data_IF_699079217324
#
_entry.id   IF_699079217324
#
_cell.length_a   1.000
_cell.length_b   1.000
_cell.length_c   1.000
_cell.angle_alpha   90.00
_cell.angle_beta   90.00
_cell.angle_gamma   90.00
#
_symmetry.space_group_name_H-M   'P 1'
#
loop_
_entity.id
_entity.type
_entity.pdbx_description
1 polymer ?
#
# COMPACT_ATOMS: atom_id res chain seq x y z
N UNK A 1 -24.96 -9.94 -18.25
CA UNK A 1 -23.83 -10.36 -18.54
C UNK A 1 -23.88 -12.11 -18.48
N UNK A 2 -23.43 -12.49 -19.19
CA UNK A 2 -22.84 -14.14 -19.39
C UNK A 2 -21.94 -14.47 -18.01
N UNK A 3 -22.53 -15.37 -17.14
CA UNK A 3 -22.03 -15.47 -15.89
C UNK A 3 -20.74 -15.57 -16.19
N UNK A 4 -19.75 -16.60 -17.09
CA UNK A 4 -18.63 -16.86 -17.36
C UNK A 4 -17.46 -15.24 -17.98
N UNK A 5 -18.48 -14.94 -18.54
CA UNK A 5 -17.79 -13.19 -18.75
C UNK A 5 -17.38 -12.55 -17.19
N UNK A 6 -18.56 -12.19 -16.57
CA UNK A 6 -18.48 -11.92 -15.15
C UNK A 6 -17.23 -12.18 -14.30
N UNK A 7 -17.11 -13.67 -14.26
CA UNK A 7 -16.01 -14.19 -13.64
C UNK A 7 -14.94 -13.74 -13.99
N UNK A 8 -14.97 -13.58 -15.50
CA UNK A 8 -13.37 -13.50 -15.99
C UNK A 8 -13.46 -12.16 -15.34
N UNK A 9 -13.83 -10.66 -15.52
CA UNK A 9 -13.73 -9.59 -15.17
C UNK A 9 -13.21 -9.37 -13.62
N UNK A 10 -14.20 -10.64 -13.00
CA UNK A 10 -13.97 -10.29 -11.20
C UNK A 10 -12.46 -10.62 -10.87
N UNK A 11 -12.08 -12.05 -11.45
CA UNK A 11 -10.37 -12.38 -11.88
C UNK A 11 -9.49 -11.25 -11.73
N UNK A 12 -9.76 -10.87 -12.87
CA UNK A 12 -8.65 -9.59 -13.51
C UNK A 12 -9.04 -8.67 -12.56
N UNK A 13 -9.64 -7.99 -12.04
CA UNK A 13 -9.91 -6.75 -11.04
C UNK A 13 -9.16 -7.61 -9.56
N UNK A 14 -9.80 -8.70 -9.52
CA UNK A 14 -9.18 -9.07 -7.91
C UNK A 14 -7.16 -9.46 -8.05
N UNK A 15 -7.06 -9.90 -9.25
CA UNK A 15 -5.36 -9.96 -9.53
C UNK A 15 -4.83 -8.52 -9.37
N UNK A 16 -5.24 -7.49 -10.09
CA UNK A 16 -5.26 -5.89 -10.11
C UNK A 16 -4.85 -5.62 -8.51
N UNK A 17 -6.00 -6.18 -7.88
CA UNK A 17 -5.94 -5.20 -6.60
C UNK A 17 -5.20 -5.96 -5.47
N UNK A 18 -4.84 -7.56 -5.54
CA UNK A 18 -3.84 -8.26 -5.24
C UNK A 18 -1.98 -7.85 -5.55
N UNK A 19 -2.30 -6.83 -6.46
CA UNK A 19 -0.87 -6.47 -7.19
C UNK A 19 -0.73 -5.39 -6.74
N UNK A 20 -1.23 -4.48 -5.96
CA UNK A 20 -1.54 -3.08 -5.83
C UNK A 20 -1.21 -3.46 -3.86
N UNK A 21 -2.00 -4.36 -3.79
CA UNK A 21 -1.59 -4.98 -2.27
C UNK A 21 -0.26 -5.19 -1.68
N UNK A 22 0.32 -6.05 -2.38
CA UNK A 22 1.79 -6.36 -2.30
C UNK A 22 2.61 -4.78 -2.45
N UNK A 23 2.64 -3.95 -3.82
CA UNK A 23 3.26 -2.82 -3.53
C UNK A 23 3.03 -2.06 -2.76
N UNK A 24 2.12 -1.79 -1.76
CA UNK A 24 1.59 -1.12 -0.79
C UNK A 24 2.30 -1.49 0.48
N UNK A 25 2.38 -2.65 0.49
CA UNK A 25 2.87 -3.63 1.91
C UNK A 25 4.31 -3.00 1.52
N UNK A 26 4.98 -2.88 1.01
CA UNK A 26 6.18 -2.62 0.57
C UNK A 26 6.87 -1.56 0.44
N UNK A 27 5.98 -0.48 0.61
CA UNK A 27 6.11 0.78 0.14
C UNK A 27 6.55 1.54 1.11
N UNK A 28 6.13 1.29 2.41
CA UNK A 28 6.78 1.77 3.74
C UNK A 28 8.28 1.90 3.77
N UNK A 29 8.93 0.29 3.19
CA UNK A 29 10.35 -0.28 3.45
C UNK A 29 11.15 0.68 2.59
N UNK A 30 10.47 0.23 0.80
CA UNK A 30 11.16 0.83 -0.44
C UNK A 30 11.77 2.23 -0.40
N UNK A 31 10.71 2.97 -0.36
CA UNK A 31 10.29 4.14 -0.44
C UNK A 31 11.56 4.73 0.10
N UNK A 32 11.84 4.65 1.77
CA UNK A 32 12.88 5.29 2.25
C UNK A 32 14.24 4.86 2.17
N UNK A 33 14.60 3.56 1.68
CA UNK A 33 15.58 3.38 1.36
C UNK A 33 16.10 3.80 -0.72
N UNK A 34 14.83 3.84 -1.23
CA UNK A 34 15.13 4.49 -2.49
C UNK A 34 15.71 5.96 -2.15
N UNK A 35 15.30 6.68 -1.11
CA UNK A 35 15.40 7.99 -1.00
C UNK A 35 16.70 8.08 -0.73
N UNK A 36 17.23 7.44 0.33
CA UNK A 36 18.55 7.07 1.16
C UNK A 36 19.23 7.19 0.19
N UNK A 37 19.24 6.06 -0.85
CA UNK A 37 20.00 5.77 -2.25
C UNK A 37 20.04 7.39 -2.83
N UNK A 38 19.47 7.32 -3.35
CA UNK A 38 19.12 8.33 -4.40
C UNK A 38 19.63 9.88 -3.75
N UNK A 39 19.07 10.59 -2.29
CA UNK A 39 19.41 11.39 -2.23
C UNK A 39 21.28 11.65 -1.37
N UNK A 40 22.07 10.20 -1.34
CA UNK A 40 23.24 10.02 -0.69
C UNK A 40 22.95 10.35 1.32
N UNK A 41 21.59 10.26 1.49
CA UNK A 41 21.14 10.57 2.95
C UNK A 41 21.11 9.71 3.70
N UNK A 42 22.34 9.67 4.66
CA UNK A 42 22.89 8.89 5.16
C UNK A 42 22.02 8.81 6.31
N UNK A 43 21.50 7.52 6.94
CA UNK A 43 20.27 7.28 7.89
C UNK A 43 20.51 7.66 9.26
N UNK A 44 21.92 7.98 9.41
CA UNK A 44 22.35 7.70 10.74
C UNK A 44 22.16 9.40 10.94
N UNK A 45 22.69 10.41 9.63
CA UNK A 45 22.58 11.45 10.31
C UNK A 45 21.25 12.47 9.67
N UNK A 46 20.39 12.02 9.12
CA UNK A 46 18.96 12.01 8.60
C UNK A 46 18.72 12.77 9.55
N UNK A 47 18.15 12.16 10.76
CA UNK A 47 17.66 12.17 12.35
C UNK A 47 17.93 13.70 12.89
N UNK A 48 19.29 13.99 12.33
CA UNK A 48 19.27 15.71 12.63
C UNK A 48 19.06 16.63 11.73
N UNK A 49 18.97 16.47 10.48
CA UNK A 49 18.02 16.77 9.07
C UNK A 49 16.42 17.12 9.53
N UNK A 50 16.15 16.18 10.43
CA UNK A 50 14.50 16.32 10.94
C UNK A 50 14.45 17.14 11.60
N UNK A 51 15.97 17.64 12.47
CA UNK A 51 15.83 18.23 13.90
C UNK A 51 16.24 20.09 13.48
N UNK A 52 16.85 19.72 12.43
CA UNK A 52 17.00 21.23 11.75
C UNK A 52 15.97 21.89 10.67
N UNK A 53 15.59 21.20 9.99
CA UNK A 53 14.20 21.36 9.32
C UNK A 53 12.88 21.07 10.00
N UNK A 54 12.80 20.64 11.12
CA UNK A 54 11.67 20.98 12.02
C UNK A 54 12.05 22.11 13.02
N UNK A 55 12.41 22.75 12.93
CA UNK A 55 12.29 24.40 13.56
C UNK A 55 11.12 24.33 14.93
N UNK A 56 9.77 23.66 13.89
CA UNK A 56 8.37 23.12 14.09
C UNK A 56 8.41 22.02 14.68
N UNK A 57 9.02 21.74 15.54
CA UNK A 57 9.35 20.17 15.85
C UNK A 57 7.63 19.49 16.21
N UNK A 58 6.96 20.21 17.01
CA UNK A 58 5.50 19.94 16.77
C UNK A 58 4.56 19.81 15.59
N UNK A 59 4.79 20.44 14.49
CA UNK A 59 3.81 20.30 13.18
C UNK A 59 4.39 19.41 12.70
N UNK A 60 5.92 19.09 12.97
CA UNK A 60 6.07 17.88 11.84
C UNK A 60 6.20 16.37 12.72
N UNK A 61 5.90 16.61 14.04
CA UNK A 61 5.70 15.09 14.51
C UNK A 61 4.05 15.20 14.47
N UNK A 62 2.87 16.50 14.06
CA UNK A 62 1.62 16.03 14.06
C UNK A 62 1.51 15.63 12.07
N UNK A 63 2.05 16.66 11.45
CA UNK A 63 2.10 15.47 9.92
C UNK A 63 2.37 14.99 9.99
N UNK A 64 3.51 13.74 10.21
CA UNK A 64 3.73 12.56 10.00
C UNK A 64 3.34 11.93 10.69
N UNK A 65 2.36 12.04 12.21
CA UNK A 65 1.61 11.12 13.12
C UNK A 65 0.45 10.63 11.61
N UNK A 66 0.10 11.72 10.75
CA UNK A 66 -1.32 11.90 10.01
C UNK A 66 -1.20 10.61 8.76
N UNK A 67 -0.20 10.63 8.43
CA UNK A 67 0.33 9.39 7.40
C UNK A 67 -0.21 7.78 7.44
N UNK A 68 -1.24 8.04 7.26
CA UNK A 68 -1.92 6.62 7.21
C UNK A 68 -1.38 5.64 5.99
N UNK A 69 -0.04 5.19 5.68
CA UNK A 69 0.48 4.71 4.18
C UNK A 69 -0.72 2.98 4.59
N UNK A 70 -0.95 2.88 5.95
CA UNK A 70 -1.77 1.71 6.43
C UNK A 70 -2.96 1.21 5.60
N UNK A 71 -4.29 2.54 5.57
CA UNK A 71 -5.38 2.52 4.71
C UNK A 71 -5.28 1.79 4.07
N UNK A 72 -4.93 2.49 2.76
CA UNK A 72 -4.66 1.99 1.36
C UNK A 72 -4.26 0.71 1.47
N UNK A 73 -3.50 0.19 2.24
CA UNK A 73 -2.78 -1.56 2.13
C UNK A 73 -4.28 -2.39 2.60
N UNK A 74 -5.00 -1.71 3.78
CA UNK A 74 -6.08 -2.29 4.21
C UNK A 74 -6.96 -2.28 3.61
N UNK A 75 -7.53 -1.73 2.82
CA UNK A 75 -8.59 -1.42 1.67
C UNK A 75 -8.03 -2.34 0.46
N UNK A 76 -6.86 -2.50 -0.05
CA UNK A 76 -6.71 -3.51 -1.19
C UNK A 76 -6.83 -4.60 -0.61
N UNK A 77 -6.12 -5.06 0.24
CA UNK A 77 -6.10 -6.79 0.83
C UNK A 77 -7.93 -6.83 1.28
N UNK A 78 -8.51 -6.11 1.82
CA UNK A 78 -9.71 -6.55 1.73
C UNK A 78 -10.60 -7.09 0.81
N UNK A 79 -10.20 -6.03 -0.42
CA UNK A 79 -10.95 -5.69 -1.59
C UNK A 79 -10.23 -7.23 -2.51
N UNK A 80 -9.19 -7.71 -1.94
CA UNK A 80 -8.07 -8.74 -2.83
C UNK A 80 -9.10 -10.00 -1.60
N UNK A 81 -9.38 -10.05 -0.47
CA UNK A 81 -10.28 -11.07 0.40
C UNK A 81 -11.82 -11.54 -0.10
N UNK A 82 -12.41 -10.35 -0.56
CA UNK A 82 -13.65 -10.41 -0.88
C UNK A 82 -13.78 -11.18 -2.32
N UNK A 83 -12.97 -10.48 -3.07
CA UNK A 83 -12.32 -10.81 -4.75
C UNK A 83 -12.35 -12.30 -4.71
N UNK A 84 -11.31 -12.78 -3.67
CA UNK A 84 -10.85 -14.32 -3.31
C UNK A 84 -12.35 -15.46 -3.00
N UNK A 85 -12.93 -14.57 -2.33
CA UNK A 85 -14.27 -15.38 -1.70
C UNK A 85 -15.18 -15.47 -2.85
N UNK A 86 -15.82 -14.35 -3.65
CA UNK A 86 -16.33 -15.04 -4.60
C UNK A 86 -16.27 -15.69 -5.77
N UNK A 87 -15.02 -16.21 -5.64
CA UNK A 87 -14.18 -16.64 -6.77
C UNK A 87 -14.55 -17.95 -6.81
N UNK A 88 -14.07 -18.49 -5.34
CA UNK A 88 -14.27 -20.02 -4.81
C UNK A 88 -15.72 -20.13 -4.62
N UNK A 89 -16.91 -19.18 -4.11
CA UNK A 89 -18.36 -19.49 -4.20
C UNK A 89 -18.63 -19.48 -5.47
N UNK A 90 -18.29 -18.70 -6.63
CA UNK A 90 -18.69 -18.92 -7.92
C UNK A 90 -18.21 -20.74 -8.59
N UNK A 91 -16.81 -20.55 -8.68
CA UNK A 91 -16.56 -21.85 -9.12
C UNK A 91 -17.06 -23.32 -8.12
N UNK A 92 -17.73 -23.10 -7.14
CA UNK A 92 -18.08 -24.37 -6.03
C UNK A 92 -19.84 -24.75 -6.77
N UNK A 93 -20.27 -23.29 -7.61
CA UNK A 93 -21.61 -23.31 -7.91
C UNK A 93 -21.80 -23.40 -9.24
N UNK A 94 -20.88 -24.41 -10.00
CA UNK A 94 -20.66 -24.06 -11.93
C UNK A 94 -19.96 -25.26 -12.14
#
# INVERSE_FOLDING_TARGET
MNKVKSTKIITIFTVISALAAFISAFFSSLLPLYLSYKLNIDTRNASSIGIIGGADGPTAIFVSARSSSHLFTIIFVSLTILGVIYLVIAKNHN
#
